data_IF_287252582276
#
_entry.id   IF_287252582276
#
_cell.length_a   1.000
_cell.length_b   1.000
_cell.length_c   1.000
_cell.angle_alpha   90.00
_cell.angle_beta   90.00
_cell.angle_gamma   90.00
#
_symmetry.space_group_name_H-M   'P 1'
#
loop_
_entity.id
_entity.type
_entity.pdbx_description
1 polymer ?
#
# COMPACT_ATOMS: atom_id res chain seq x y z
N UNK A 1 11.56 13.43 -45.24
CA UNK A 1 10.86 13.98 -43.89
C UNK A 1 10.38 13.07 -43.14
N UNK A 2 10.63 14.04 -42.07
CA UNK A 2 11.15 12.81 -40.85
C UNK A 2 9.70 13.01 -40.15
N UNK A 3 9.25 11.38 -39.63
CA UNK A 3 8.18 11.56 -38.78
C UNK A 3 9.00 10.49 -37.35
N UNK A 4 9.63 11.68 -36.84
CA UNK A 4 10.56 10.63 -35.38
C UNK A 4 9.03 11.09 -34.58
N UNK A 5 8.28 10.12 -34.28
CA UNK A 5 7.61 9.51 -33.12
C UNK A 5 8.55 9.25 -32.10
N UNK A 6 9.03 10.39 -31.15
CA UNK A 6 9.32 10.04 -29.94
C UNK A 6 8.25 9.96 -29.05
N UNK A 7 7.84 9.00 -28.73
CA UNK A 7 7.30 8.19 -27.67
C UNK A 7 8.48 8.08 -26.61
N UNK A 8 8.55 9.04 -25.79
CA UNK A 8 8.80 9.35 -24.56
C UNK A 8 8.74 7.77 -23.85
N UNK A 9 9.95 7.28 -24.15
CA UNK A 9 9.74 6.15 -22.31
C UNK A 9 10.00 6.68 -21.69
N UNK A 10 8.99 6.51 -20.61
CA UNK A 10 8.25 7.09 -19.25
C UNK A 10 9.81 5.93 -18.22
N UNK A 11 10.83 6.90 -18.35
CA UNK A 11 11.81 6.52 -17.45
C UNK A 11 11.50 5.51 -16.35
N UNK A 12 11.32 4.65 -15.63
CA UNK A 12 11.52 3.58 -15.52
C UNK A 12 12.45 3.80 -13.72
N UNK A 13 11.90 4.71 -13.33
CA UNK A 13 13.36 5.18 -12.18
C UNK A 13 13.25 4.43 -11.06
N UNK A 14 14.22 3.36 -11.05
CA UNK A 14 14.47 2.19 -10.48
C UNK A 14 14.77 2.75 -8.61
N UNK A 15 13.46 2.61 -8.22
CA UNK A 15 13.19 3.44 -6.57
C UNK A 15 11.92 3.69 -6.57
N UNK A 16 11.14 4.17 -7.68
CA UNK A 16 9.72 4.50 -7.63
C UNK A 16 8.96 3.10 -7.98
N UNK A 17 8.43 2.50 -6.33
CA UNK A 17 7.48 1.50 -7.46
C UNK A 17 6.12 2.61 -8.13
N UNK A 18 5.90 2.13 -8.97
CA UNK A 18 4.89 2.07 -9.66
C UNK A 18 3.40 2.87 -8.82
N UNK A 19 2.86 3.75 -9.02
CA UNK A 19 1.34 3.96 -8.04
C UNK A 19 0.40 2.73 -8.05
N UNK A 20 0.61 1.86 -9.12
CA UNK A 20 0.02 0.16 -9.26
C UNK A 20 0.55 -0.41 -8.60
N UNK A 21 1.33 -0.94 -8.12
CA UNK A 21 2.16 -1.89 -7.50
C UNK A 21 1.76 -1.69 -5.80
N UNK A 22 1.74 -0.14 -5.60
CA UNK A 22 1.64 0.24 -4.27
C UNK A 22 0.03 -0.05 -3.83
N UNK A 23 -0.63 0.25 -4.41
CA UNK A 23 -2.21 0.03 -4.75
C UNK A 23 -2.49 -2.05 -4.38
N UNK A 24 -1.66 -2.89 -5.46
CA UNK A 24 -1.58 -3.80 -5.32
C UNK A 24 -1.17 -4.33 -4.11
N UNK A 25 -0.66 -3.61 -3.69
CA UNK A 25 0.27 -4.14 -2.06
C UNK A 25 -0.67 -3.96 -1.11
N UNK A 26 -1.45 -2.91 -1.24
CA UNK A 26 -2.49 -2.59 -0.63
C UNK A 26 -3.61 -3.55 -0.57
N UNK A 27 -3.65 -3.91 -1.65
CA UNK A 27 -5.21 -4.70 -1.59
C UNK A 27 -4.17 -6.44 -1.12
N UNK A 28 -3.63 -6.77 -1.29
CA UNK A 28 -2.73 -7.90 -0.48
C UNK A 28 -2.86 -8.04 0.86
N UNK A 29 -2.32 -6.33 1.21
CA UNK A 29 -2.32 -6.30 2.80
C UNK A 29 -4.18 -6.41 3.34
N UNK A 30 -4.74 -5.74 2.89
CA UNK A 30 -6.23 -6.24 3.13
C UNK A 30 -6.95 -7.38 2.45
N UNK A 31 -6.44 -8.38 2.17
CA UNK A 31 -7.04 -9.87 1.95
C UNK A 31 -5.94 -10.42 3.21
N UNK A 32 -5.14 -10.10 3.16
CA UNK A 32 -4.01 -11.05 4.51
C UNK A 32 -4.98 -10.70 5.61
N UNK A 33 -5.31 -9.37 5.93
CA UNK A 33 -6.23 -8.89 7.07
C UNK A 33 -7.23 -9.83 7.27
N UNK A 34 -7.54 -9.61 5.95
CA UNK A 34 -9.31 -10.46 6.36
C UNK A 34 -9.13 -12.01 6.57
N UNK A 35 -8.75 -12.54 5.97
CA UNK A 35 -7.86 -14.35 6.50
C UNK A 35 -6.94 -13.92 7.58
N UNK A 36 -6.51 -13.44 8.10
CA UNK A 36 -5.81 -13.19 9.85
C UNK A 36 -6.85 -13.18 10.59
N UNK A 37 -7.85 -12.43 10.31
CA UNK A 37 -9.23 -11.99 11.12
C UNK A 37 -9.53 -13.10 11.57
N UNK A 38 -10.01 -14.18 10.30
CA UNK A 38 -11.33 -14.95 9.95
C UNK A 38 -10.28 -16.30 11.02
N UNK A 39 -9.42 -16.55 10.47
CA UNK A 39 -8.25 -17.82 11.59
C UNK A 39 -7.95 -17.40 12.95
N UNK A 40 -8.56 -16.03 13.58
CA UNK A 40 -7.70 -15.63 14.93
C UNK A 40 -6.51 -15.60 14.98
N UNK A 41 -5.93 -15.26 13.66
CA UNK A 41 -4.04 -15.24 13.56
C UNK A 41 -3.33 -14.10 14.34
N UNK A 42 -3.61 -14.05 15.40
CA UNK A 42 -2.82 -13.00 16.14
C UNK A 42 -1.76 -12.25 16.07
N UNK A 43 -0.50 -12.94 15.55
CA UNK A 43 0.75 -12.95 14.67
C UNK A 43 0.68 -12.36 13.92
N UNK A 44 -0.01 -12.92 12.89
CA UNK A 44 0.08 -12.47 11.43
C UNK A 44 -1.14 -10.88 11.50
N UNK A 45 -1.25 -10.67 12.54
CA UNK A 45 -2.49 -9.28 12.78
C UNK A 45 -1.43 -8.31 13.58
N UNK A 46 -0.59 -8.79 13.72
CA UNK A 46 0.67 -7.75 14.22
C UNK A 46 1.70 -7.64 13.67
N UNK A 47 2.12 -8.58 12.89
CA UNK A 47 2.78 -8.28 11.16
C UNK A 47 2.31 -7.39 10.37
N UNK A 48 1.30 -7.72 10.47
CA UNK A 48 0.47 -7.15 9.38
C UNK A 48 0.69 -5.09 9.23
N UNK A 49 -0.15 -5.50 10.81
CA UNK A 49 -0.02 -3.79 11.79
C UNK A 49 1.28 -2.65 11.49
N UNK A 50 2.68 -3.86 11.45
CA UNK A 50 4.18 -3.34 11.01
C UNK A 50 4.23 -3.30 9.97
N UNK A 51 4.33 -3.91 8.93
CA UNK A 51 4.25 -3.56 7.25
C UNK A 51 3.44 -2.61 6.95
N UNK A 52 2.03 -2.28 7.69
CA UNK A 52 1.35 -0.78 6.89
C UNK A 52 2.18 0.26 7.60
N UNK A 53 2.13 0.38 8.64
CA UNK A 53 2.75 1.15 9.45
C UNK A 53 4.12 1.75 8.58
N UNK A 54 5.21 0.70 8.30
CA UNK A 54 6.39 0.73 6.88
C UNK A 54 6.09 1.35 6.26
N UNK A 55 4.75 1.01 5.03
CA UNK A 55 4.31 1.63 3.90
C UNK A 55 3.85 2.49 4.18
N UNK A 56 3.36 3.16 5.15
CA UNK A 56 2.70 4.26 5.27
C UNK A 56 3.63 5.27 5.44
N UNK A 57 4.59 5.19 6.14
CA UNK A 57 6.03 6.15 6.92
C UNK A 57 6.73 6.55 5.31
N UNK A 58 6.78 5.07 4.59
CA UNK A 58 7.72 5.22 2.92
C UNK A 58 6.91 5.92 2.28
N UNK A 59 5.21 5.94 2.06
CA UNK A 59 4.63 6.86 1.46
C UNK A 59 4.77 8.14 1.74
N UNK A 60 4.89 8.92 3.24
CA UNK A 60 4.94 9.77 3.44
C UNK A 60 6.32 10.81 3.03
N UNK A 61 6.98 9.82 2.80
CA UNK A 61 8.30 10.67 2.50
C UNK A 61 8.28 11.29 1.09
N UNK A 62 7.40 10.47 0.32
CA UNK A 62 7.38 10.69 -1.06
C UNK A 62 6.87 11.82 -1.55
N UNK A 63 7.25 13.01 -2.15
CA UNK A 63 6.67 14.14 -2.87
C UNK A 63 5.23 13.94 -3.67
N UNK A 64 4.39 14.44 -3.81
CA UNK A 64 3.19 13.58 -4.76
C UNK A 64 2.52 12.48 -4.41
N UNK A 65 2.96 11.73 -3.49
CA UNK A 65 2.60 10.58 -3.39
C UNK A 65 1.49 10.83 -1.86
N UNK A 66 0.34 11.93 -2.09
CA UNK A 66 -0.27 12.29 -0.51
C UNK A 66 -1.55 10.84 -0.58
N UNK A 67 -2.23 11.07 -2.06
CA UNK A 67 -3.21 10.16 -2.06
C UNK A 67 -2.66 8.52 -1.84
N UNK A 68 -1.68 8.03 -1.91
CA UNK A 68 -1.10 6.41 -1.25
C UNK A 68 -1.03 6.50 0.04
N UNK A 69 -0.42 8.02 0.60
CA UNK A 69 -0.14 7.89 2.16
C UNK A 69 -1.96 7.95 2.93
N UNK A 70 -2.77 8.76 2.36
CA UNK A 70 -4.04 8.68 3.13
C UNK A 70 -4.74 7.25 2.75
N UNK A 71 -4.55 6.57 1.62
CA UNK A 71 -4.60 5.17 1.40
C UNK A 71 -4.20 4.09 2.45
N UNK A 72 -3.31 4.54 2.51
CA UNK A 72 -2.52 3.48 3.98
C UNK A 72 -2.48 3.67 5.54
N UNK A 73 -3.04 5.38 5.42
CA UNK A 73 -3.70 5.98 6.56
C UNK A 73 -4.80 5.32 7.10
N UNK A 74 -5.76 5.40 5.84
CA UNK A 74 -6.88 4.65 6.45
C UNK A 74 -7.34 2.73 6.32
N UNK A 75 -6.21 2.30 6.08
CA UNK A 75 -6.37 1.25 6.04
C UNK A 75 -5.40 0.42 7.42
N UNK A 76 -4.74 1.42 8.35
CA UNK A 76 -4.09 1.23 9.42
C UNK A 76 -5.26 1.74 10.21
N UNK A 77 -6.01 2.50 9.96
CA UNK A 77 -7.43 3.22 10.97
C UNK A 77 -8.30 2.07 11.06
N UNK A 78 -8.56 1.30 10.25
CA UNK A 78 -9.15 0.13 10.05
C UNK A 78 -9.09 -1.26 10.81
N UNK A 79 -7.25 -1.52 10.79
CA UNK A 79 -6.50 -2.15 11.75
C UNK A 79 -6.54 -1.67 13.17
N UNK A 80 -6.65 -0.90 13.64
CA UNK A 80 -6.97 -0.75 14.95
C UNK A 80 -8.19 -0.39 15.51
N UNK A 81 -9.51 -0.28 14.89
CA UNK A 81 -10.43 -0.20 15.20
C UNK A 81 -10.97 -1.94 15.77
N UNK A 82 -11.15 -2.00 17.13
CA UNK A 82 -11.45 -3.25 18.20
C UNK A 82 -12.55 -3.98 17.44
N UNK A 83 -12.53 -4.81 16.27
CA UNK A 83 -13.83 -5.21 16.09
C UNK A 83 -14.51 -6.02 17.22
N UNK A 84 -15.87 -5.52 17.80
CA UNK A 84 -16.62 -6.59 18.32
C UNK A 84 -17.12 -7.49 17.30
N UNK A 85 -16.09 -8.63 17.48
CA UNK A 85 -16.90 -9.78 17.45
C UNK A 85 -18.27 -9.71 17.73
N UNK A 86 -19.30 -9.94 16.62
CA UNK A 86 -20.94 -10.32 17.16
C UNK A 86 -20.95 -11.96 16.84
#
# INVERSE_FOLDING_TARGET
>A
MNALTDTHGTADVPGVRSPLDQALERQRCEQAWHQAVQRGDRQALLSLRLHIAEAAARARRKPGAREQWLAWMLLRCALLLPRRTF
#
